data_IF_679931585422
#
_entry.id   IF_679931585422
#
_cell.length_a   1.000
_cell.length_b   1.000
_cell.length_c   1.000
_cell.angle_alpha   90.00
_cell.angle_beta   90.00
_cell.angle_gamma   90.00
#
_symmetry.space_group_name_H-M   'P 1'
#
loop_
_entity.id
_entity.type
_entity.pdbx_description
1 polymer ?
#
# COMPACT_ATOMS: atom_id res chain seq x y z
N UNK A 1 -7.46 -6.65 -9.81
CA UNK A 1 -6.44 -6.47 -8.85
C UNK A 1 -4.82 -6.65 -9.55
N UNK A 2 -3.90 -6.43 -9.29
CA UNK A 2 -2.65 -6.44 -9.36
C UNK A 2 -2.11 -6.42 -8.21
N UNK A 3 -0.99 -7.78 -8.57
CA UNK A 3 0.01 -7.78 -7.40
C UNK A 3 0.68 -6.34 -7.32
N UNK A 4 1.59 -6.30 -5.89
CA UNK A 4 2.36 -5.50 -5.99
C UNK A 4 3.40 -5.91 -4.75
N UNK A 5 4.60 -4.99 -4.56
CA UNK A 5 5.28 -5.34 -3.62
C UNK A 5 4.86 -4.27 -2.52
N UNK A 6 5.02 -4.73 -1.39
CA UNK A 6 4.70 -3.09 -0.25
C UNK A 6 5.44 -3.19 0.33
N UNK A 7 6.12 -1.73 1.43
CA UNK A 7 6.71 -1.95 2.56
C UNK A 7 5.30 -0.84 3.63
N UNK A 8 4.86 -1.27 4.74
CA UNK A 8 4.44 -0.73 6.26
C UNK A 8 5.51 -0.01 7.12
N UNK A 9 5.20 1.67 7.08
CA UNK A 9 5.92 1.47 8.27
C UNK A 9 5.78 2.18 9.42
N UNK A 10 4.50 1.55 9.57
CA UNK A 10 3.93 1.50 11.01
C UNK A 10 3.13 3.13 11.17
N UNK A 11 2.70 3.78 9.81
CA UNK A 11 1.85 5.06 9.05
C UNK A 11 1.37 4.93 7.90
N UNK A 12 2.22 4.37 7.01
CA UNK A 12 1.29 4.06 5.85
C UNK A 12 1.80 3.36 4.74
N UNK A 13 1.61 2.81 3.91
CA UNK A 13 1.52 1.43 2.86
C UNK A 13 2.62 2.53 1.70
N UNK A 14 3.86 1.90 1.49
CA UNK A 14 4.66 2.11 0.31
C UNK A 14 4.52 1.48 -0.54
N UNK A 15 3.91 1.48 -1.78
CA UNK A 15 4.05 0.47 -3.20
C UNK A 15 4.69 0.94 -4.26
N UNK A 16 5.00 0.71 -5.74
CA UNK A 16 5.39 1.28 -6.62
C UNK A 16 4.72 0.57 -7.53
N UNK A 17 4.69 1.23 -8.56
CA UNK A 17 4.07 0.70 -10.26
C UNK A 17 5.07 1.67 -11.15
N UNK A 18 5.12 1.21 -12.56
CA UNK A 18 5.67 1.96 -13.22
C UNK A 18 4.43 3.20 -13.64
N UNK A 19 5.29 4.27 -13.95
CA UNK A 19 4.56 5.86 -13.59
C UNK A 19 3.14 5.97 -15.01
N UNK A 20 3.57 5.19 -15.72
CA UNK A 20 2.59 4.77 -17.33
C UNK A 20 1.63 4.21 -17.10
N UNK A 21 1.27 2.89 -15.76
CA UNK A 21 0.48 2.14 -15.72
C UNK A 21 -1.01 2.18 -15.94
N UNK A 22 -1.68 1.59 -16.07
CA UNK A 22 -3.54 2.10 -15.74
C UNK A 22 -3.61 2.20 -14.05
N UNK A 23 -2.63 1.25 -13.40
CA UNK A 23 -2.66 1.27 -11.83
C UNK A 23 -2.26 3.16 -11.26
N UNK A 24 -1.25 2.23 -11.91
CA UNK A 24 -0.73 4.87 -11.61
C UNK A 24 -1.97 5.41 -12.01
N UNK A 25 -2.24 5.33 -13.51
CA UNK A 25 -3.38 6.78 -13.63
C UNK A 25 -4.43 6.54 -13.05
N UNK A 26 -4.84 5.42 -12.49
CA UNK A 26 -6.25 5.36 -11.61
C UNK A 26 -6.11 5.71 -9.95
N UNK A 27 -4.67 5.69 -9.69
CA UNK A 27 -4.45 6.07 -8.29
C UNK A 27 -4.14 7.62 -8.74
N UNK A 28 -3.74 8.21 -9.15
CA UNK A 28 -3.64 9.50 -9.13
C UNK A 28 -4.86 10.22 -9.78
N UNK A 29 -6.16 9.76 -10.37
CA UNK A 29 -7.30 9.97 -10.62
C UNK A 29 -7.83 10.24 -9.34
N UNK A 30 -8.20 9.40 -8.80
CA UNK A 30 -8.94 8.61 -8.03
C UNK A 30 -9.04 9.48 -6.61
N UNK A 31 -7.21 9.10 -6.15
CA UNK A 31 -6.51 9.68 -4.49
C UNK A 31 -7.04 8.17 -3.84
N UNK A 32 -7.91 7.19 -4.34
CA UNK A 32 -8.74 6.09 -3.20
C UNK A 32 -7.94 4.89 -3.76
N UNK A 33 -7.79 3.97 -2.99
CA UNK A 33 -7.07 2.49 -2.77
C UNK A 33 -7.54 1.78 -2.37
N UNK A 34 -7.53 0.49 -2.85
CA UNK A 34 -8.21 -0.96 -2.02
C UNK A 34 -7.00 -1.82 -1.88
N UNK A 35 -6.10 -2.33 -0.80
CA UNK A 35 -5.49 -3.31 -0.50
C UNK A 35 -5.57 -4.49 0.10
N UNK A 36 -5.21 -5.62 -0.85
CA UNK A 36 -5.87 -6.88 0.12
C UNK A 36 -4.50 -7.54 0.29
N UNK A 37 -3.89 -7.99 1.63
CA UNK A 37 -2.57 -8.52 2.07
C UNK A 37 -2.61 -9.95 2.81
N UNK A 38 -1.78 -10.65 2.09
CA UNK A 38 -2.06 -12.57 2.93
C UNK A 38 -3.20 -13.22 1.84
N UNK A 39 -3.06 -14.62 2.45
CA UNK A 39 -3.53 -15.59 1.59
C UNK A 39 -5.29 -15.15 1.68
N UNK A 40 -6.08 -16.15 1.05
CA UNK A 40 -7.63 -15.50 1.17
C UNK A 40 -8.20 -16.02 2.37
N UNK A 41 -8.13 -16.86 3.27
CA UNK A 41 -8.44 -16.74 4.75
C UNK A 41 -8.04 -16.05 6.22
N UNK A 42 -6.24 -15.51 5.64
CA UNK A 42 -6.02 -14.75 6.79
C UNK A 42 -5.42 -13.69 6.00
N UNK A 43 -6.63 -12.71 5.94
CA UNK A 43 -6.38 -11.49 4.78
C UNK A 43 -6.67 -9.86 5.58
N UNK A 44 -5.86 -9.14 5.53
CA UNK A 44 -5.73 -7.64 5.64
C UNK A 44 -6.68 -6.83 4.57
N UNK A 45 -7.64 -6.31 5.09
CA UNK A 45 -8.43 -5.38 3.56
C UNK A 45 -8.12 -4.07 4.21
N UNK A 46 -6.94 -2.87 3.04
CA UNK A 46 -6.46 -1.38 3.44
C UNK A 46 -7.81 -1.05 2.41
N UNK A 47 -8.42 0.08 3.09
CA UNK A 47 -8.92 1.31 2.18
C UNK A 47 -8.30 2.51 2.86
N UNK A 48 -7.68 3.07 1.53
CA UNK A 48 -6.53 4.37 1.76
C UNK A 48 -6.80 4.94 0.74
N UNK A 49 -5.75 6.43 1.52
CA UNK A 49 -5.89 7.50 0.45
C UNK A 49 -4.61 8.08 -0.14
N UNK A 50 -4.35 7.88 -1.42
CA UNK A 50 -3.23 8.60 -1.53
C UNK A 50 -2.94 9.76 -0.93
N UNK A 51 -1.60 9.83 -0.13
CA UNK A 51 -0.97 10.92 0.09
C UNK A 51 0.08 11.64 -0.55
N UNK A 52 0.89 11.02 -1.34
CA UNK A 52 1.96 11.62 -2.24
C UNK A 52 2.05 10.84 -3.24
N UNK A 53 2.77 10.68 -3.95
CA UNK A 53 3.16 10.49 -5.47
C UNK A 53 4.40 10.79 -5.54
N UNK A 54 5.49 9.89 -5.74
CA UNK A 54 6.97 10.27 -5.80
C UNK A 54 7.82 9.41 -6.85
N UNK A 55 8.59 10.07 -8.10
CA UNK A 55 8.86 9.63 -9.15
C UNK A 55 10.09 8.77 -8.39
N UNK A 56 10.62 7.16 -9.11
CA UNK A 56 11.58 6.21 -8.18
C UNK A 56 12.70 7.52 -8.14
N UNK A 57 13.21 8.20 -9.15
CA UNK A 57 14.55 8.92 -9.11
C UNK A 57 14.44 9.95 -8.39
N UNK A 58 13.25 10.13 -7.57
CA UNK A 58 13.04 11.26 -6.73
C UNK A 58 12.87 11.00 -5.10
N UNK A 59 12.63 9.36 -4.53
CA UNK A 59 12.64 8.60 -3.58
C UNK A 59 13.75 9.50 -2.75
N UNK A 60 13.67 9.54 -1.08
CA UNK A 60 14.65 9.65 -0.12
C UNK A 60 15.33 8.49 -0.19
N UNK A 61 16.58 8.52 -0.11
CA UNK A 61 17.23 7.52 -0.10
C UNK A 61 17.11 6.13 0.60
N UNK A 62 16.79 7.16 2.17
CA UNK A 62 16.36 5.74 3.33
C UNK A 62 15.14 5.28 3.00
N UNK A 63 13.98 5.93 2.33
CA UNK A 63 12.95 5.29 1.89
C UNK A 63 13.04 4.39 1.07
N UNK A 64 13.81 4.60 -0.22
CA UNK A 64 14.04 3.73 -1.50
C UNK A 64 15.02 2.42 -0.88
N UNK A 65 15.70 2.64 0.01
CA UNK A 65 16.68 1.73 0.66
C UNK A 65 15.69 0.60 1.35
N UNK A 66 15.09 0.87 2.36
CA UNK A 66 13.84 0.43 3.26
C UNK A 66 12.83 -0.02 2.08
N UNK A 67 12.45 -0.10 1.02
CA UNK A 67 11.68 -0.93 0.09
C UNK A 67 12.49 -1.32 -0.66
N UNK A 68 13.63 -1.36 -0.95
CA UNK A 68 14.45 -2.40 -1.64
C UNK A 68 14.66 -3.61 -0.97
N UNK A 69 14.96 -3.34 1.02
CA UNK A 69 15.27 -4.09 1.69
C UNK A 69 14.01 -5.20 1.90
N UNK A 70 13.01 -4.89 1.98
CA UNK A 70 11.96 -5.05 2.63
C UNK A 70 11.45 -6.15 1.62
N UNK A 71 11.42 -6.07 0.34
CA UNK A 71 10.51 -6.38 -0.95
C UNK A 71 11.41 -7.00 -1.75
N UNK A 72 12.92 -7.18 -1.51
CA UNK A 72 13.33 -7.69 -2.35
C UNK A 72 13.74 -6.69 -4.17
N UNK A 73 13.16 -6.14 -4.01
CA UNK A 73 12.70 -4.98 -5.34
C UNK A 73 13.13 -4.01 -5.49
N UNK A 74 14.01 -3.48 -5.81
CA UNK A 74 14.27 -1.96 -6.17
C UNK A 74 13.94 -0.97 -7.98
N UNK A 75 12.76 -0.61 -7.54
CA UNK A 75 12.42 0.32 -8.58
C UNK A 75 13.35 1.54 -9.22
N UNK A 76 14.08 1.94 -8.45
CA UNK A 76 15.09 2.88 -8.60
C UNK A 76 16.09 2.66 -9.78
N UNK A 77 16.12 0.93 -10.09
CA UNK A 77 17.24 0.28 -11.04
C UNK A 77 16.60 0.01 -12.32
N UNK A 78 14.87 0.26 -12.13
CA UNK A 78 14.44 0.28 -13.63
C UNK A 78 14.13 1.16 -14.52
N UNK A 79 14.63 1.22 -15.81
CA UNK A 79 14.57 1.77 -16.92
C UNK A 79 13.43 2.07 -17.26
N UNK A 80 12.20 1.49 -16.69
CA UNK A 80 10.81 1.95 -17.20
C UNK A 80 10.11 3.08 -16.72
N UNK A 81 10.78 3.81 -15.43
CA UNK A 81 10.26 4.89 -14.72
C UNK A 81 9.15 4.36 -13.92
N UNK A 82 9.43 4.10 -12.38
CA UNK A 82 8.47 3.83 -11.67
C UNK A 82 8.13 4.58 -10.86
N UNK A 83 6.64 5.23 -10.22
CA UNK A 83 6.49 5.71 -9.52
C UNK A 83 6.09 5.01 -8.03
N UNK A 84 6.30 5.89 -7.02
CA UNK A 84 6.33 5.27 -5.68
C UNK A 84 4.85 5.98 -4.68
N UNK A 85 4.02 5.38 -4.47
CA UNK A 85 2.73 5.79 -3.58
C UNK A 85 2.56 5.38 -2.47
N UNK A 86 2.28 6.75 -1.74
CA UNK A 86 2.50 6.72 -0.08
C UNK A 86 1.15 6.21 0.15
N UNK A 87 0.36 5.51 0.50
CA UNK A 87 -1.28 5.47 1.23
C UNK A 87 -1.28 5.41 2.63
N UNK A 88 -1.85 6.26 3.10
CA UNK A 88 -2.15 6.63 3.99
C UNK A 88 -4.00 5.57 4.62
N UNK A 89 -3.90 4.80 5.60
CA UNK A 89 -4.65 3.64 5.70
C UNK A 89 -5.86 4.77 6.46
N UNK A 90 -7.28 4.27 6.10
CA UNK A 90 -8.14 5.03 6.41
C UNK A 90 -9.43 4.18 7.15
N UNK A 91 -8.70 3.05 6.68
CA UNK A 91 -10.41 1.44 7.32
C UNK A 91 -9.22 0.39 6.75
N UNK A 92 -9.09 -0.26 7.97
CA UNK A 92 -8.19 -1.20 8.22
C UNK A 92 -9.24 -2.51 8.94
N UNK A 93 -9.02 -3.63 7.94
CA UNK A 93 -10.27 -4.92 8.56
C UNK A 93 -9.14 -6.37 8.42
N UNK A 94 -9.31 -6.81 9.27
CA UNK A 94 -8.24 -8.31 9.55
C UNK A 94 -9.60 -9.59 9.35
N UNK A 95 -9.59 -10.53 8.63
CA UNK A 95 -10.49 -11.68 8.15
C UNK A 95 -9.80 -12.86 8.50
N UNK A 96 -9.84 -13.56 9.30
CA UNK A 96 -8.99 -15.16 9.17
C UNK A 96 -9.95 -15.78 8.95
N UNK A 97 -11.44 -16.16 9.47
CA UNK A 97 -12.34 -16.70 9.06
C UNK A 97 -13.81 -15.87 9.30
N UNK A 98 -14.79 -16.73 8.85
CA UNK A 98 -16.05 -16.46 8.92
C UNK A 98 -16.83 -16.32 10.32
N UNK A 99 -16.03 -16.69 11.51
CA UNK A 99 -16.09 -16.53 12.83
C UNK A 99 -15.86 -15.22 13.48
N UNK A 100 -14.63 -14.39 12.74
CA UNK A 100 -14.46 -13.28 12.99
C UNK A 100 -15.13 -11.99 12.73
N UNK A 101 -16.52 -12.31 12.14
CA UNK A 101 -16.92 -11.06 11.26
C UNK A 101 -17.13 -10.15 12.01
N UNK A 102 -17.55 -10.27 13.44
CA UNK A 102 -17.66 -9.05 14.48
C UNK A 102 -16.77 -8.12 15.18
N UNK A 103 -15.09 -8.50 14.98
CA UNK A 103 -13.91 -7.24 15.25
C UNK A 103 -12.96 -7.28 14.20
N UNK A 104 -14.13 -7.74 13.12
CA UNK A 104 -13.10 -7.58 12.01
C UNK A 104 -12.44 -5.86 11.00
N UNK A 105 -12.91 -5.06 11.89
CA UNK A 105 -12.49 -3.36 12.21
C UNK A 105 -11.49 -3.32 12.88
N UNK A 106 -10.20 -3.05 12.50
CA UNK A 106 -9.05 -2.73 13.56
C UNK A 106 -8.90 -0.83 13.02
N UNK A 107 -9.52 -0.04 11.96
CA UNK A 107 -9.40 1.13 11.81
C UNK A 107 -10.42 2.15 11.29
N UNK A 108 -10.75 2.83 11.43
CA UNK A 108 -12.25 3.66 10.81
C UNK A 108 -11.70 5.23 10.98
N UNK A 109 -12.26 5.19 9.64
CA UNK A 109 -11.78 7.22 9.70
C UNK A 109 -10.51 7.53 10.11
N UNK A 110 -8.97 6.47 9.39
CA UNK A 110 -7.88 6.71 9.81
C UNK A 110 -7.66 6.51 11.37
N UNK A 111 -8.41 6.31 12.15
CA UNK A 111 -8.47 6.05 13.90
C UNK A 111 -8.56 4.38 13.94
N UNK A 112 -7.50 4.39 14.81
CA UNK A 112 -7.57 2.96 15.06
C UNK A 112 -8.85 2.49 16.36
N UNK A 113 -9.33 1.61 16.06
CA UNK A 113 -10.27 1.20 16.84
C UNK A 113 -10.45 -0.15 18.20
N UNK A 114 -8.52 -0.94 17.40
CA UNK A 114 -8.71 -2.28 18.27
C UNK A 114 -7.81 -1.20 19.74
N UNK A 115 -8.37 -1.83 20.90
CA UNK A 115 -8.12 -1.85 22.17
C UNK A 115 -5.97 -1.67 22.27
#
# INVERSE_FOLDING_TARGET
>A
MVPLSFLWDGATVLIATPAASPTSRNLQATGKVRLGIGPTRDLVLIEGTVQAVTAAADIPPAAGDAFAVKTGFDPRELTDGYAYFHIRPRRLQAWREANELAARDLMRGGDWVIP
#
